data_IF_710030017483
#
_entry.id   IF_710030017483
#
_cell.length_a   1.000
_cell.length_b   1.000
_cell.length_c   1.000
_cell.angle_alpha   90.00
_cell.angle_beta   90.00
_cell.angle_gamma   90.00
#
_symmetry.space_group_name_H-M   'P 1'
#
loop_
_entity.id
_entity.type
_entity.pdbx_description
1 polymer ?
#
# COMPACT_ATOMS: atom_id res chain seq x y z
N UNK A 1 -22.37 19.77 1.40
CA UNK A 1 -20.90 19.89 0.99
C UNK A 1 -20.37 19.15 0.21
N UNK A 2 -20.00 19.39 -1.14
CA UNK A 2 -19.40 18.05 -1.40
C UNK A 2 -17.56 18.57 -1.73
N UNK A 3 -17.30 17.84 -1.02
CA UNK A 3 -15.83 17.46 -1.43
C UNK A 3 -15.22 17.15 -2.11
N UNK A 4 -14.84 18.44 -3.13
CA UNK A 4 -14.11 17.40 -4.35
C UNK A 4 -13.09 16.69 -4.19
N UNK A 5 -13.29 15.27 -3.94
CA UNK A 5 -11.98 14.32 -3.72
C UNK A 5 -11.29 14.66 -4.96
N UNK A 6 -10.20 15.17 -4.54
CA UNK A 6 -9.05 15.48 -5.37
C UNK A 6 -7.99 13.93 -5.60
N UNK A 7 -8.52 13.72 -7.24
CA UNK A 7 -8.14 12.39 -7.54
C UNK A 7 -6.34 12.32 -7.06
N UNK A 8 -5.82 11.75 -6.32
CA UNK A 8 -4.88 11.27 -5.97
C UNK A 8 -3.94 10.38 -7.47
N UNK A 9 -2.65 10.60 -7.44
CA UNK A 9 -1.86 9.78 -8.36
C UNK A 9 -0.85 9.43 -8.06
N UNK A 10 -0.30 8.44 -7.63
CA UNK A 10 0.67 7.67 -7.39
C UNK A 10 1.79 7.59 -8.54
N UNK A 11 2.88 8.49 -8.44
CA UNK A 11 4.33 7.72 -9.54
C UNK A 11 4.34 6.30 -9.54
N UNK A 12 4.63 5.69 -10.74
CA UNK A 12 4.60 3.87 -10.84
C UNK A 12 6.04 3.70 -10.53
N UNK A 13 6.94 4.59 -10.82
CA UNK A 13 8.75 4.30 -10.26
C UNK A 13 9.27 4.73 -8.72
N UNK A 14 8.03 5.43 -7.88
CA UNK A 14 8.47 5.19 -6.56
C UNK A 14 8.70 4.18 -5.65
N UNK A 15 10.49 4.20 -5.06
CA UNK A 15 10.82 3.04 -3.93
C UNK A 15 9.97 2.73 -3.34
N UNK A 16 9.52 1.54 -2.96
CA UNK A 16 8.80 0.34 -2.63
C UNK A 16 8.61 0.69 -1.60
N UNK A 17 9.14 0.98 -0.05
CA UNK A 17 9.32 1.13 1.11
C UNK A 17 8.78 2.45 1.38
N UNK A 18 9.05 3.57 0.61
CA UNK A 18 8.20 4.83 0.56
C UNK A 18 6.94 4.81 0.08
N UNK A 19 6.74 3.61 -0.80
CA UNK A 19 5.40 3.51 -1.11
C UNK A 19 4.15 2.85 0.25
N UNK A 20 4.87 1.76 0.63
CA UNK A 20 4.06 1.02 1.65
C UNK A 20 4.20 2.08 3.10
N UNK A 21 5.06 2.55 3.23
CA UNK A 21 4.94 3.80 4.28
C UNK A 21 3.92 4.79 4.36
N UNK A 22 3.92 5.36 2.52
CA UNK A 22 2.76 6.22 2.61
C UNK A 22 1.29 5.76 2.75
N UNK A 23 1.09 4.42 2.10
CA UNK A 23 -0.27 3.58 2.19
C UNK A 23 -0.29 3.04 3.45
N UNK A 24 0.37 2.51 4.60
CA UNK A 24 0.11 2.27 5.85
C UNK A 24 -0.20 0.83 5.45
N UNK A 25 -0.72 -0.06 4.37
CA UNK A 25 -1.42 -0.65 3.67
C UNK A 25 -0.55 -2.33 3.46
N UNK A 26 -0.72 -3.28 3.28
CA UNK A 26 -0.09 -4.37 3.04
C UNK A 26 -0.94 -5.49 2.41
N UNK A 27 -0.87 -6.18 1.47
CA UNK A 27 -1.39 -7.50 0.25
C UNK A 27 -0.46 -8.25 1.06
N UNK A 28 -0.82 -9.19 1.69
CA UNK A 28 -0.46 -10.82 1.99
C UNK A 28 -1.00 -11.51 1.03
N UNK A 29 -0.04 -12.32 0.82
CA UNK A 29 -0.30 -13.76 -0.30
C UNK A 29 -1.18 -14.03 -0.83
N UNK A 30 -1.91 -14.53 0.46
CA UNK A 30 -3.86 -15.04 0.39
C UNK A 30 -4.55 -14.19 -0.25
N UNK A 31 -3.98 -12.87 -0.82
CA UNK A 31 -4.99 -11.52 -1.18
C UNK A 31 -5.92 -11.08 -0.25
N UNK A 32 -5.52 -11.19 1.39
CA UNK A 32 -6.04 -10.33 2.42
C UNK A 32 -5.19 -9.02 2.46
N UNK A 33 -6.28 -7.84 2.78
CA UNK A 33 -5.41 -6.78 2.90
C UNK A 33 -5.43 -6.56 4.06
N UNK A 34 -4.13 -5.91 4.84
CA UNK A 34 -3.69 -5.67 5.91
C UNK A 34 -3.91 -4.06 6.29
N UNK A 35 -3.78 -3.82 7.88
CA UNK A 35 -3.11 -2.44 7.94
C UNK A 35 -2.09 -2.40 8.56
N UNK A 36 -1.33 -1.20 8.13
CA UNK A 36 0.31 -1.67 9.00
C UNK A 36 0.42 -1.19 10.06
N UNK A 37 1.16 -1.44 11.56
CA UNK A 37 1.25 -1.09 12.78
C UNK A 37 2.51 -0.24 12.65
N UNK A 38 3.62 -0.73 12.36
CA UNK A 38 4.90 -0.89 12.12
C UNK A 38 5.76 -1.32 10.93
N UNK A 39 6.73 -0.33 10.15
CA UNK A 39 7.46 -0.89 9.48
C UNK A 39 9.20 -0.37 9.64
N UNK A 40 9.84 -1.43 10.04
CA UNK A 40 11.48 -1.04 10.18
C UNK A 40 12.18 -1.81 9.24
N UNK A 41 13.01 -0.27 8.85
CA UNK A 41 13.59 -0.62 7.31
C UNK A 41 15.34 -0.84 8.37
N UNK A 42 15.98 -2.31 7.42
CA UNK A 42 17.16 -2.32 7.33
C UNK A 42 17.90 -2.92 5.99
N UNK A 43 18.38 -1.61 5.84
CA UNK A 43 18.95 -1.67 4.71
C UNK A 43 18.05 -2.18 3.25
N UNK A 44 18.18 -2.77 2.24
CA UNK A 44 17.30 -3.24 1.15
C UNK A 44 16.00 -4.20 2.02
N UNK A 45 16.14 -4.22 3.19
CA UNK A 45 14.73 -5.26 3.61
C UNK A 45 14.37 -4.95 4.42
N UNK A 46 12.61 -5.04 4.80
CA UNK A 46 11.90 -4.16 6.07
C UNK A 46 11.48 -4.66 6.66
N UNK A 47 11.07 -5.22 7.79
CA UNK A 47 9.82 -5.82 8.48
C UNK A 47 8.71 -5.11 9.08
N UNK A 48 7.48 -5.55 8.81
CA UNK A 48 6.07 -5.53 8.73
C UNK A 48 5.29 -5.94 9.58
N UNK A 49 5.24 -4.97 10.84
CA UNK A 49 3.86 -5.85 11.91
C UNK A 49 2.64 -5.27 11.83
N UNK A 50 1.82 -5.71 11.24
CA UNK A 50 0.32 -5.54 11.25
C UNK A 50 -0.66 -5.17 12.31
N UNK A 51 -1.93 -4.69 12.30
CA UNK A 51 -2.60 -4.64 13.37
C UNK A 51 -3.55 -5.32 13.78
N UNK A 52 -3.17 -6.53 12.93
CA UNK A 52 -3.59 -8.18 13.48
C UNK A 52 -2.16 -8.93 14.25
N UNK A 53 -1.09 -8.21 14.07
CA UNK A 53 0.53 -8.54 14.71
C UNK A 53 1.12 -9.97 13.58
N UNK A 54 0.00 -9.74 12.48
CA UNK A 54 1.07 -10.75 11.55
C UNK A 54 2.23 -10.23 10.99
N UNK A 55 3.81 -10.75 11.11
CA UNK A 55 4.65 -9.78 10.61
C UNK A 55 5.22 -10.42 9.20
N UNK A 56 5.93 -9.85 8.53
CA UNK A 56 6.18 -9.71 7.17
C UNK A 56 7.56 -9.41 7.00
N UNK A 57 8.99 -10.00 6.38
CA UNK A 57 10.10 -9.36 5.79
C UNK A 57 9.59 -9.17 4.45
N UNK A 58 10.26 -8.22 4.02
CA UNK A 58 10.14 -7.44 2.68
C UNK A 58 11.32 -7.03 1.96
N UNK A 59 11.61 -6.91 0.60
CA UNK A 59 13.09 -6.45 0.11
C UNK A 59 12.37 -5.44 -0.52
N UNK A 60 13.05 -4.14 -0.88
CA UNK A 60 12.51 -3.04 -1.53
C UNK A 60 12.82 -3.24 -3.33
N UNK A 61 11.91 -4.11 -3.54
CA UNK A 61 11.64 -4.25 -5.28
C UNK A 61 10.20 -3.93 -5.71
N UNK A 62 10.77 -2.92 -6.60
CA UNK A 62 9.51 -2.47 -7.78
C UNK A 62 8.83 -3.48 -8.13
N UNK A 63 9.32 -4.46 -8.59
CA UNK A 63 8.61 -5.74 -9.25
C UNK A 63 8.54 -6.66 -8.49
N UNK A 64 8.41 -6.94 -7.29
CA UNK A 64 7.56 -7.84 -6.53
C UNK A 64 6.64 -8.20 -6.50
N UNK A 65 5.87 -9.39 -6.47
CA UNK A 65 4.52 -9.53 -5.83
C UNK A 65 3.43 -8.51 -6.15
N UNK A 66 4.09 -8.36 -4.81
CA UNK A 66 3.51 -6.97 -3.44
C UNK A 66 3.34 -5.73 -3.76
N UNK A 67 4.42 -5.42 -4.68
CA UNK A 67 4.63 -3.73 -5.10
C UNK A 67 3.31 -3.90 -6.26
N UNK A 68 3.17 -5.36 -7.27
CA UNK A 68 2.49 -5.05 -8.16
C UNK A 68 0.71 -5.36 -7.63
N UNK A 69 0.71 -5.88 -6.65
CA UNK A 69 -1.23 -5.91 -5.82
C UNK A 69 -1.10 -4.57 -5.02
N UNK A 70 -0.29 -4.25 -4.84
CA UNK A 70 -0.42 -2.57 -4.49
C UNK A 70 -0.59 -1.48 -5.37
N UNK A 71 0.02 -1.16 -6.31
CA UNK A 71 -0.26 -0.69 -7.76
C UNK A 71 -1.42 -1.31 -8.32
N UNK A 72 -1.73 -2.65 -8.42
CA UNK A 72 -2.85 -2.81 -9.35
C UNK A 72 -4.48 -2.84 -8.36
N UNK A 73 -4.14 -2.86 -7.18
CA UNK A 73 -5.19 -3.25 -5.96
C UNK A 73 -5.83 -4.32 -6.30
N UNK A 74 -4.68 -5.49 -6.42
CA UNK A 74 -5.17 -6.99 -6.76
C UNK A 74 -5.68 -7.90 -5.33
N UNK A 75 -6.73 -7.32 -4.27
CA UNK A 75 -6.32 -8.14 -2.90
C UNK A 75 -7.85 -8.34 -3.14
N UNK A 76 -8.66 -9.34 -2.45
CA UNK A 76 -9.77 -10.16 -2.16
C UNK A 76 -10.61 -9.71 -1.03
N UNK A 77 -9.92 -9.04 -0.14
CA UNK A 77 -10.77 -8.69 1.09
C UNK A 77 -10.13 -8.07 2.36
N UNK A 78 -10.47 -7.11 2.66
CA UNK A 78 -9.88 -6.58 4.04
C UNK A 78 -9.58 -7.17 5.04
N UNK A 79 -8.68 -7.06 5.71
CA UNK A 79 -8.53 -8.17 6.96
C UNK A 79 -9.89 -7.45 8.09
N UNK A 80 -10.20 -8.32 8.85
CA UNK A 80 -11.45 -8.27 9.74
C UNK A 80 -10.77 -7.52 11.54
N UNK A 81 -9.68 -8.44 11.14
CA UNK A 81 -8.77 -8.07 12.09
C UNK A 81 -8.44 -6.66 12.53
N UNK A 82 -7.78 -6.50 11.31
CA UNK A 82 -6.37 -4.95 11.66
C UNK A 82 -7.90 -3.89 12.08
N UNK A 83 -9.46 -4.22 11.52
CA UNK A 83 -10.15 -3.05 11.43
C UNK A 83 -9.88 -1.73 10.59
N UNK A 84 -9.55 -2.19 9.55
CA UNK A 84 -8.73 -1.02 8.61
C UNK A 84 -10.49 0.08 8.48
N UNK A 85 -10.31 1.15 8.74
CA UNK A 85 -11.09 2.17 8.03
C UNK A 85 -12.14 1.97 6.99
N UNK A 86 -13.03 2.21 6.98
CA UNK A 86 -13.42 2.00 5.44
C UNK A 86 -13.03 3.09 5.00
N UNK A 87 -13.20 4.95 5.21
CA UNK A 87 -12.63 6.04 4.62
C UNK A 87 -10.93 5.38 4.40
N UNK A 88 -10.18 4.78 4.53
CA UNK A 88 -9.09 4.35 4.17
C UNK A 88 -9.24 3.10 3.38
N UNK A 89 -9.83 2.81 2.92
CA UNK A 89 -10.15 1.70 1.73
C UNK A 89 -10.67 1.90 0.82
N UNK A 90 -11.82 3.56 0.94
CA UNK A 90 -12.13 4.16 -0.02
C UNK A 90 -11.18 5.21 -0.53
N UNK A 91 -10.21 5.42 0.26
CA UNK A 91 -9.10 6.55 0.00
C UNK A 91 -8.13 5.45 -1.00
N UNK A 92 -7.62 4.17 -0.65
CA UNK A 92 -6.84 3.21 -1.47
C UNK A 92 -7.48 2.73 -2.77
N UNK A 93 -8.91 2.72 -3.10
CA UNK A 93 -9.61 2.58 -3.66
C UNK A 93 -9.77 3.32 -5.26
N UNK A 94 -9.91 4.90 -4.90
CA UNK A 94 -9.96 5.59 -5.35
C UNK A 94 -8.37 6.14 -6.13
N UNK A 95 -7.44 5.65 -5.51
CA UNK A 95 -6.35 6.12 -5.74
C UNK A 95 -5.49 5.27 -6.98
N UNK A 96 -5.04 6.61 -8.16
CA UNK A 96 -4.49 6.01 -9.02
C UNK A 96 -3.42 5.91 -9.00
N UNK A 97 -2.61 4.49 -9.78
CA UNK A 97 -1.28 4.61 -9.88
C UNK A 97 -0.70 4.48 -11.44
N UNK A 98 -0.43 5.63 -11.64
CA UNK A 98 0.06 5.85 -13.18
C UNK A 98 1.96 6.68 -13.32
N UNK A 99 2.40 6.06 -14.30
CA UNK A 99 3.57 5.95 -15.08
C UNK A 99 3.80 7.68 -15.17
N UNK A 100 3.16 8.32 -15.43
CA UNK A 100 3.14 9.68 -16.07
C UNK A 100 2.67 10.90 -15.21
N UNK A 101 2.50 10.37 -13.91
CA UNK A 101 2.01 11.23 -13.66
C UNK A 101 3.24 12.22 -12.51
N UNK A 102 3.33 12.87 -13.15
CA UNK A 102 3.95 14.46 -12.39
C UNK A 102 5.51 13.91 -13.09
N UNK A 103 5.82 13.33 -14.31
CA UNK A 103 6.77 13.46 -14.97
C UNK A 103 7.44 15.00 -15.55
N UNK A 104 6.17 15.50 -15.40
CA UNK A 104 6.70 17.04 -16.12
C UNK A 104 6.50 18.20 -14.69
N UNK A 105 6.35 17.56 -13.67
CA UNK A 105 6.33 18.95 -12.69
C UNK A 105 8.30 18.53 -11.66
#
# INVERSE_FOLDING_TARGET
MTDTSKKRYYRKNVDFFKFVEKLKLWPAKSGTLHGIKSMTIRGNRAEIITHCNETFQIYNSRNSRAARCLRNKLFFKACGTCKIPNWKLEKYSSTFVNQNYGSRL
#
